data_IF_556862821821
#
_entry.id   IF_556862821821
#
_cell.length_a   1.000
_cell.length_b   1.000
_cell.length_c   1.000
_cell.angle_alpha   90.00
_cell.angle_beta   90.00
_cell.angle_gamma   90.00
#
_symmetry.space_group_name_H-M   'P 1'
#
loop_
_entity.id
_entity.type
_entity.pdbx_description
1 polymer ?
#
# COMPACT_ATOMS: atom_id res chain seq x y z
N UNK A 1 17.03 -5.65 -9.96
CA UNK A 1 16.54 -5.19 -8.75
C UNK A 1 17.67 -5.55 -7.29
N UNK A 2 17.49 -7.04 -6.75
CA UNK A 2 18.18 -7.86 -6.60
C UNK A 2 19.96 -7.72 -6.25
N UNK A 3 20.15 -7.79 -7.57
CA UNK A 3 21.71 -8.00 -7.58
C UNK A 3 22.22 -6.27 -7.49
N UNK A 4 21.48 -5.62 -8.01
CA UNK A 4 22.11 -4.08 -7.57
C UNK A 4 22.51 -4.18 -5.92
N UNK A 5 21.03 -4.21 -5.30
CA UNK A 5 20.89 -3.72 -3.79
C UNK A 5 22.32 -5.15 -3.16
N UNK A 6 22.26 -6.52 -3.75
CA UNK A 6 23.90 -6.90 -3.65
C UNK A 6 25.09 -6.34 -3.83
N UNK A 7 24.92 -5.87 -4.68
CA UNK A 7 26.29 -5.15 -5.43
C UNK A 7 26.89 -4.02 -4.19
N UNK A 8 26.02 -2.68 -3.85
CA UNK A 8 26.02 -1.85 -2.78
C UNK A 8 24.43 -2.27 -1.93
N UNK A 9 24.49 -2.17 -0.97
CA UNK A 9 24.08 -2.23 0.01
C UNK A 9 22.83 -0.84 0.37
N UNK A 10 23.30 0.23 0.17
CA UNK A 10 23.19 1.82 0.10
C UNK A 10 21.81 1.97 -1.13
N UNK A 11 22.23 1.03 -2.20
CA UNK A 11 21.09 1.06 -3.37
C UNK A 11 19.93 0.67 -2.56
N UNK A 12 18.90 1.85 -2.74
CA UNK A 12 17.30 1.49 -2.54
C UNK A 12 16.96 1.33 -4.40
N UNK A 13 16.11 0.53 -4.50
CA UNK A 13 15.40 0.26 -5.82
C UNK A 13 14.12 0.41 -5.88
N UNK A 14 13.47 1.15 -6.74
CA UNK A 14 12.16 1.48 -6.77
C UNK A 14 11.95 0.41 -8.64
N UNK A 15 11.06 -0.22 -8.34
CA UNK A 15 10.52 -0.57 -9.38
C UNK A 15 9.22 -0.37 -9.55
N UNK A 16 8.85 -0.11 -11.51
CA UNK A 16 7.39 0.43 -11.64
C UNK A 16 6.49 -0.76 -12.50
N UNK A 17 6.01 -1.58 -11.74
CA UNK A 17 4.81 -2.28 -12.72
C UNK A 17 4.20 -1.46 -13.53
N UNK A 18 4.61 -1.02 -15.01
CA UNK A 18 3.69 -0.17 -15.40
C UNK A 18 2.65 -0.58 -15.70
N UNK A 19 2.05 -1.58 -15.86
CA UNK A 19 0.68 -2.26 -16.02
C UNK A 19 -0.10 -2.56 -14.86
N UNK A 20 -0.36 -3.51 -14.50
CA UNK A 20 -1.56 -3.55 -13.25
C UNK A 20 -0.81 -5.26 -12.26
N UNK A 21 -1.27 -4.84 -11.11
CA UNK A 21 -1.03 -5.86 -10.30
C UNK A 21 -1.39 -7.26 -10.48
N UNK A 22 -2.75 -7.64 -11.36
CA UNK A 22 -3.18 -8.67 -12.35
C UNK A 22 -1.74 -9.39 -12.64
N UNK A 23 -0.70 -8.67 -13.39
CA UNK A 23 0.32 -9.13 -13.97
C UNK A 23 1.32 -9.61 -13.27
N UNK A 24 1.27 -9.57 -11.83
CA UNK A 24 1.96 -9.75 -11.09
C UNK A 24 2.59 -11.57 -10.73
N UNK A 25 1.55 -12.05 -11.31
CA UNK A 25 1.60 -13.31 -10.83
C UNK A 25 2.88 -14.50 -11.08
N UNK A 26 3.49 -14.31 -12.47
CA UNK A 26 4.50 -14.65 -12.99
C UNK A 26 5.97 -14.29 -12.33
N UNK A 27 5.58 -13.18 -11.69
CA UNK A 27 6.92 -13.08 -10.87
C UNK A 27 7.02 -13.33 -9.06
N UNK A 28 5.84 -14.12 -9.01
CA UNK A 28 6.17 -14.23 -7.55
C UNK A 28 6.71 -14.51 -6.94
N UNK A 29 7.45 -16.16 -8.06
CA UNK A 29 8.32 -16.80 -7.68
C UNK A 29 10.02 -15.52 -7.18
N UNK A 30 10.01 -14.53 -7.56
CA UNK A 30 11.29 -13.66 -7.44
C UNK A 30 10.98 -12.73 -6.67
N UNK A 31 9.31 -12.50 -6.47
CA UNK A 31 9.28 -11.70 -4.96
C UNK A 31 9.62 -12.52 -3.87
N UNK A 32 9.11 -13.85 -3.89
CA UNK A 32 9.22 -14.77 -2.22
C UNK A 32 10.80 -15.13 -2.35
N UNK A 33 12.01 -14.86 -3.02
CA UNK A 33 13.47 -15.12 -3.64
C UNK A 33 13.53 -13.78 -3.17
N UNK A 34 13.45 -12.81 -3.37
CA UNK A 34 13.80 -11.52 -2.35
C UNK A 34 13.09 -11.04 -1.53
N UNK A 35 12.05 -11.61 -0.97
CA UNK A 35 11.53 -11.22 0.37
C UNK A 35 12.15 -12.11 1.51
N UNK A 36 13.03 -13.59 0.78
CA UNK A 36 13.49 -14.10 1.95
C UNK A 36 14.79 -14.15 2.15
N UNK A 37 15.72 -13.69 1.28
CA UNK A 37 17.32 -13.25 1.48
C UNK A 37 17.88 -13.06 2.47
N UNK A 38 17.22 -12.46 3.07
CA UNK A 38 17.39 -11.95 4.73
C UNK A 38 17.79 -13.29 5.83
N UNK A 39 16.99 -14.08 5.44
CA UNK A 39 16.98 -15.21 5.95
C UNK A 39 18.41 -16.70 5.62
N UNK A 40 17.74 -16.59 4.25
CA UNK A 40 19.09 -17.31 3.18
C UNK A 40 20.49 -16.70 3.52
N UNK A 41 20.66 -15.59 3.55
CA UNK A 41 21.96 -15.04 3.99
C UNK A 41 22.05 -14.98 5.51
N UNK A 42 21.47 -15.81 6.33
CA UNK A 42 21.72 -15.56 7.82
C UNK A 42 21.75 -13.75 8.16
N UNK A 43 20.95 -13.36 8.11
CA UNK A 43 21.09 -11.68 8.27
C UNK A 43 22.07 -10.95 7.73
N UNK A 44 22.77 -11.00 6.93
CA UNK A 44 23.65 -10.82 6.12
C UNK A 44 23.43 -9.40 5.04
N UNK A 45 22.57 -9.72 4.72
CA UNK A 45 22.23 -9.07 3.29
C UNK A 45 20.13 -8.98 3.33
N UNK A 46 19.90 -8.02 3.11
CA UNK A 46 18.57 -7.66 2.68
C UNK A 46 18.09 -6.66 1.44
N UNK A 47 17.65 -7.26 0.52
CA UNK A 47 17.18 -6.37 -0.86
C UNK A 47 16.12 -4.87 -0.28
N UNK A 48 16.78 -3.75 -0.56
CA UNK A 48 16.25 -2.96 -0.72
C UNK A 48 15.28 -2.50 -1.44
N UNK A 49 14.01 -2.65 -1.96
CA UNK A 49 13.17 -2.82 -2.84
C UNK A 49 11.65 -2.21 -3.02
N UNK A 50 11.55 -1.64 -3.86
CA UNK A 50 10.00 -0.69 -3.42
C UNK A 50 9.81 -1.45 -4.70
N UNK A 51 8.63 -2.52 -4.59
CA UNK A 51 7.65 -2.41 -5.93
C UNK A 51 6.38 -1.88 -5.63
N UNK A 52 5.90 -0.74 -7.06
CA UNK A 52 5.05 -0.29 -7.32
C UNK A 52 4.09 -1.04 -8.20
N UNK A 53 2.74 -1.17 -7.89
CA UNK A 53 1.92 -1.81 -8.44
C UNK A 53 0.25 -0.86 -8.49
N UNK A 54 -0.08 -0.64 -9.66
CA UNK A 54 -1.65 -0.34 -9.85
C UNK A 54 -2.60 -1.48 -9.74
N UNK A 55 -3.29 -1.38 -8.28
CA UNK A 55 -4.02 -2.38 -7.57
C UNK A 55 -5.84 -2.32 -7.93
N UNK A 56 -6.52 -3.01 -7.26
CA UNK A 56 -7.84 -3.05 -7.82
C UNK A 56 -8.88 -2.87 -8.81
N UNK A 57 -10.25 -2.46 -8.86
CA UNK A 57 -11.15 -2.40 -9.77
C UNK A 57 -11.61 -0.65 -9.77
N UNK A 58 -12.86 -0.85 -10.58
CA UNK A 58 -13.40 0.49 -10.55
C UNK A 58 -12.99 1.25 -11.74
N UNK A 59 -12.74 0.90 -12.37
CA UNK A 59 -11.74 1.67 -14.07
C UNK A 59 -12.25 1.20 -15.24
N UNK A 60 -13.37 0.24 -15.60
CA UNK A 60 -13.96 -0.38 -16.36
C UNK A 60 -12.73 -1.15 -16.82
N UNK A 61 -11.56 -2.02 -16.53
CA UNK A 61 -10.96 -2.86 -17.11
C UNK A 61 -11.15 -4.25 -17.42
N UNK A 62 -12.25 -4.83 -17.31
CA UNK A 62 -12.82 -6.46 -16.83
C UNK A 62 -11.74 -7.31 -16.02
N UNK A 63 -11.85 -8.50 -16.24
CA UNK A 63 -11.48 -9.30 -14.87
C UNK A 63 -10.01 -9.37 -14.97
N UNK A 64 -9.18 -8.62 -15.69
CA UNK A 64 -7.77 -8.78 -15.75
C UNK A 64 -7.15 -7.37 -16.13
N UNK A 65 -7.95 -6.47 -15.56
CA UNK A 65 -7.34 -5.16 -15.16
C UNK A 65 -8.67 -5.09 -13.28
N UNK A 66 -8.60 -5.65 -12.85
CA UNK A 66 -9.13 -5.48 -11.60
C UNK A 66 -9.30 -6.16 -10.49
N UNK A 67 -8.55 -6.57 -10.38
CA UNK A 67 -8.02 -8.16 -9.39
C UNK A 67 -7.38 -7.03 -8.36
N UNK A 68 -7.09 -7.63 -6.70
CA UNK A 68 -6.82 -7.16 -5.43
C UNK A 68 -6.17 -8.14 -5.30
N UNK A 69 -4.93 -7.95 -4.94
CA UNK A 69 -3.51 -9.01 -4.76
C UNK A 69 -3.13 -9.20 -3.58
N UNK A 70 -2.92 -8.42 -2.49
CA UNK A 70 -3.00 -8.24 -1.45
C UNK A 70 -3.32 -9.35 -0.47
N UNK A 71 -4.71 -9.83 -0.45
CA UNK A 71 -4.94 -10.90 0.23
C UNK A 71 -4.30 -11.92 -0.17
N UNK A 72 -3.54 -12.46 -0.99
CA UNK A 72 -3.05 -13.63 -1.18
C UNK A 72 -1.60 -13.52 -0.89
N UNK A 73 -1.16 -12.64 -1.15
CA UNK A 73 0.30 -12.50 -0.70
C UNK A 73 0.83 -11.99 0.49
N UNK A 74 -0.34 -11.52 1.71
CA UNK A 74 -0.05 -11.31 2.74
C UNK A 74 0.46 -13.16 3.61
N UNK A 75 0.34 -13.84 2.52
CA UNK A 75 0.47 -15.37 3.37
C UNK A 75 1.71 -15.38 3.10
N UNK A 76 2.43 -15.24 2.26
CA UNK A 76 4.15 -14.81 1.99
C UNK A 76 5.16 -13.79 3.06
N UNK A 77 5.73 -14.64 3.94
CA UNK A 77 6.44 -13.65 5.26
C UNK A 77 7.79 -13.07 3.72
N UNK A 78 8.19 -11.85 4.63
CA UNK A 78 9.26 -11.07 4.56
C UNK A 78 9.19 -9.68 3.76
N UNK A 79 7.82 -9.86 3.12
CA UNK A 79 7.65 -8.11 2.56
C UNK A 79 6.58 -7.37 3.70
N UNK A 80 6.50 -6.04 3.41
CA UNK A 80 5.71 -5.15 3.85
C UNK A 80 4.72 -4.99 2.53
N UNK A 81 3.66 -4.43 3.08
CA UNK A 81 2.05 -4.67 1.58
C UNK A 81 1.83 -3.60 2.38
N UNK A 82 1.91 -1.88 1.57
CA UNK A 82 1.34 -0.66 1.64
C UNK A 82 0.21 -0.51 0.85
N UNK A 83 -1.01 0.34 0.96
CA UNK A 83 -2.09 0.22 0.53
C UNK A 83 -2.48 1.64 0.74
N UNK A 84 -2.77 2.84 0.50
CA UNK A 84 -2.49 4.27 0.57
C UNK A 84 -3.87 4.63 0.02
N UNK A 85 -5.00 5.38 1.13
CA UNK A 85 -6.27 5.79 0.76
C UNK A 85 -5.76 7.44 0.32
N UNK A 86 -5.14 8.18 1.04
CA UNK A 86 -4.56 9.72 0.63
C UNK A 86 -3.65 10.04 -0.31
N UNK A 87 -3.66 11.16 -0.76
CA UNK A 87 -2.50 11.71 -1.39
C UNK A 87 -1.12 12.12 -0.25
N UNK A 88 -1.96 12.24 0.79
CA UNK A 88 -0.54 12.31 1.62
C UNK A 88 0.17 10.75 2.25
N UNK A 89 -1.05 10.18 2.11
CA UNK A 89 -0.42 8.95 3.38
C UNK A 89 0.47 8.20 1.58
N UNK A 90 0.05 8.50 0.55
CA UNK A 90 0.70 7.71 -0.88
C UNK A 90 1.96 8.48 -0.80
N UNK A 91 2.34 9.76 -0.59
CA UNK A 91 3.80 10.35 -0.31
C UNK A 91 4.34 10.02 0.41
N UNK A 92 4.22 9.98 1.97
CA UNK A 92 4.46 9.24 2.91
C UNK A 92 4.75 8.01 3.06
N UNK A 93 4.03 7.09 3.02
CA UNK A 93 4.65 5.48 2.66
C UNK A 93 5.01 5.09 1.55
N UNK A 94 5.27 6.12 0.50
CA UNK A 94 6.55 5.78 -0.73
C UNK A 94 7.76 6.28 0.28
N UNK A 95 8.00 7.80 0.64
CA UNK A 95 9.46 8.37 1.38
C UNK A 95 9.31 6.87 2.18
N UNK A 96 8.64 6.68 2.88
CA UNK A 96 9.23 5.73 4.15
C UNK A 96 9.58 4.38 3.27
N UNK A 97 8.58 3.90 2.45
CA UNK A 97 9.44 2.50 1.56
C UNK A 97 10.73 2.54 1.28
N UNK A 98 10.75 3.65 0.38
CA UNK A 98 12.39 4.06 -0.12
C UNK A 98 13.49 3.92 0.91
N UNK A 99 13.27 4.95 1.82
CA UNK A 99 13.93 4.97 2.70
C UNK A 99 14.21 3.67 4.04
N UNK A 100 13.12 2.41 3.64
CA UNK A 100 13.72 1.58 4.62
C UNK A 100 14.69 0.12 4.33
N UNK A 101 14.57 -0.59 5.10
CA UNK A 101 15.36 -1.68 4.96
C UNK A 101 14.44 -3.14 4.36
N UNK A 102 14.58 -3.77 3.25
CA UNK A 102 13.64 -4.69 3.25
C UNK A 102 12.70 -4.52 1.90
N UNK A 103 11.86 -5.53 1.72
CA UNK A 103 10.69 -5.38 0.62
C UNK A 103 9.80 -4.82 1.20
N UNK A 104 9.58 -4.00 -0.20
CA UNK A 104 8.09 -3.69 0.21
C UNK A 104 7.17 -3.34 -1.26
N UNK A 105 5.99 -4.26 -1.18
CA UNK A 105 4.97 -3.92 -2.57
C UNK A 105 4.44 -2.56 -1.79
N UNK A 106 4.27 -1.99 -2.85
CA UNK A 106 3.44 -0.56 -2.86
C UNK A 106 2.41 -0.63 -3.43
N UNK A 107 1.38 -0.81 -3.48
CA UNK A 107 0.05 -1.03 -3.99
C UNK A 107 -0.67 0.41 -4.28
N UNK A 108 -0.92 0.59 -5.48
CA UNK A 108 -1.83 1.92 -5.80
C UNK A 108 -3.20 1.55 -6.31
N UNK A 109 -4.19 1.90 -5.33
CA UNK A 109 -5.42 1.91 -5.56
C UNK A 109 -5.77 2.61 -6.99
N UNK A 110 -5.85 1.96 -8.25
CA UNK A 110 -6.61 2.76 -9.46
C UNK A 110 -7.56 3.76 -9.30
N UNK A 111 -8.61 3.22 -8.49
CA UNK A 111 -9.62 4.28 -8.83
C UNK A 111 -9.75 5.55 -7.84
N UNK A 112 -8.80 5.73 -7.30
CA UNK A 112 -7.84 6.76 -6.14
C UNK A 112 -7.16 7.67 -7.52
N UNK A 113 -6.52 7.58 -8.43
CA UNK A 113 -5.97 8.69 -9.42
C UNK A 113 -6.28 9.49 -9.67
N UNK A 114 -7.33 9.45 -9.48
CA UNK A 114 -8.03 10.60 -10.52
C UNK A 114 -8.92 11.28 -9.44
N UNK A 115 -9.44 10.65 -7.94
CA UNK A 115 -10.16 10.76 -7.11
C UNK A 115 -10.22 12.24 -6.27
N UNK A 116 -10.89 13.21 -6.98
CA UNK A 116 -11.11 14.32 -5.52
C UNK A 116 -10.72 14.43 -4.43
N UNK A 117 -11.56 13.06 -3.64
CA UNK A 117 -11.96 12.91 -2.33
C UNK A 117 -10.74 12.23 -1.90
N UNK A 118 -9.69 12.15 -2.77
CA UNK A 118 -8.66 11.20 -2.02
C UNK A 118 -7.42 12.30 -1.86
N UNK A 119 -7.73 13.40 -2.69
CA UNK A 119 -6.54 14.86 -2.69
C UNK A 119 -6.69 15.14 -1.55
N UNK A 120 -4.97 15.34 -1.22
CA UNK A 120 -4.93 16.23 0.60
C UNK A 120 -3.78 17.13 0.05
N UNK A 121 -3.46 17.86 0.63
CA UNK A 121 -2.48 18.45 0.80
C UNK A 121 -1.13 17.36 1.41
N UNK A 122 0.17 17.19 0.75
CA UNK A 122 0.99 16.68 0.79
C UNK A 122 2.45 17.24 1.72
N UNK A 123 2.73 17.73 2.61
CA UNK A 123 3.99 18.31 3.27
C UNK A 123 5.06 17.63 2.92
N UNK A 124 6.09 18.95 2.66
CA UNK A 124 7.32 18.54 2.12
C UNK A 124 8.20 17.46 3.36
N UNK A 125 8.83 16.51 2.78
CA UNK A 125 9.37 15.47 3.37
C UNK A 125 8.45 14.71 4.64
N UNK A 126 6.99 14.79 4.08
CA UNK A 126 6.31 14.02 5.21
C UNK A 126 6.41 11.97 5.29
N UNK A 127 6.09 11.93 5.83
CA UNK A 127 6.65 10.11 6.45
C UNK A 127 5.16 9.81 6.90
N UNK A 128 4.85 8.12 6.47
CA UNK A 128 4.04 7.72 7.37
C UNK A 128 4.73 6.67 7.96
N UNK A 129 4.95 5.83 9.28
CA UNK A 129 5.48 5.14 9.69
C UNK A 129 4.79 3.96 9.69
N UNK A 130 5.61 3.04 9.00
CA UNK A 130 4.68 1.26 9.24
C UNK A 130 4.50 1.09 10.45
N UNK A 131 2.84 0.39 10.46
CA UNK A 131 2.55 -0.09 11.40
C UNK A 131 2.04 0.60 12.31
N UNK A 132 2.05 2.49 12.16
CA UNK A 132 0.84 3.45 12.70
C UNK A 132 -0.02 3.14 11.94
N UNK A 133 -1.56 3.22 12.14
CA UNK A 133 -2.64 3.69 11.61
C UNK A 133 -3.21 5.35 11.54
N UNK A 134 -4.23 5.74 11.20
CA UNK A 134 -4.60 6.93 11.11
C UNK A 134 -5.90 7.23 11.19
N UNK A 135 -6.17 8.29 12.47
CA UNK A 135 -7.55 8.34 12.46
C UNK A 135 -8.03 9.20 11.78
N UNK A 136 -8.60 8.72 10.75
CA UNK A 136 -9.65 9.65 8.95
C UNK A 136 -10.71 10.51 9.84
N UNK A 137 -11.49 9.81 10.55
CA UNK A 137 -12.45 10.53 11.24
C UNK A 137 -12.81 9.59 12.73
N UNK A 138 -12.98 10.99 14.01
CA UNK A 138 -13.06 10.37 14.98
C UNK A 138 -14.73 10.59 15.21
N UNK A 139 -14.80 9.20 16.32
CA UNK A 139 -16.08 8.68 16.81
C UNK A 139 -16.09 7.77 17.82
N UNK A 140 -17.24 7.40 18.72
CA UNK A 140 -17.43 6.61 19.84
C UNK A 140 -18.36 5.95 19.67
N UNK A 141 -18.88 5.45 18.49
CA UNK A 141 -20.24 4.36 18.82
C UNK A 141 -19.70 3.23 18.10
N UNK A 142 -19.12 3.42 17.23
CA UNK A 142 -18.24 2.10 16.58
C UNK A 142 -16.97 2.56 15.50
N UNK A 143 -15.97 1.63 15.63
CA UNK A 143 -14.97 1.80 14.82
C UNK A 143 -14.57 1.31 13.83
N UNK A 144 -13.76 1.76 12.90
CA UNK A 144 -14.11 0.89 11.57
C UNK A 144 -12.82 1.17 11.04
N UNK A 145 -12.30 -0.25 10.85
CA UNK A 145 -10.58 -0.06 10.65
C UNK A 145 -10.73 -0.67 8.87
N UNK A 146 -10.03 0.24 7.95
CA UNK A 146 -9.67 -0.05 6.47
C UNK A 146 -8.41 0.67 5.76
N UNK A 147 -8.64 0.28 4.88
CA UNK A 147 -7.51 0.88 3.87
C UNK A 147 -7.71 1.00 2.34
N UNK A 148 -7.17 1.58 1.70
CA UNK A 148 -7.21 1.93 0.51
C UNK A 148 -8.50 2.84 -0.13
N UNK A 149 -8.82 2.12 -1.32
CA UNK A 149 -10.74 2.76 -1.31
C UNK A 149 -11.50 2.21 -0.85
N UNK A 150 -11.60 1.34 0.09
CA UNK A 150 -12.66 1.28 0.76
C UNK A 150 -12.67 2.38 2.04
N UNK A 151 -11.77 2.67 2.42
CA UNK A 151 -11.71 3.97 3.27
C UNK A 151 -12.64 4.74 2.96
N UNK A 152 -13.05 5.34 1.87
CA UNK A 152 -13.36 6.35 1.07
C UNK A 152 -15.08 5.83 1.37
N UNK A 153 -15.35 4.95 0.92
CA UNK A 153 -16.41 4.33 0.82
C UNK A 153 -17.03 4.53 2.68
N UNK A 154 -16.43 4.12 3.90
CA UNK A 154 -16.21 3.89 4.63
C UNK A 154 -16.65 5.35 5.54
N UNK A 155 -16.01 6.49 4.94
CA UNK A 155 -16.38 7.70 5.27
C UNK A 155 -17.81 8.26 5.14
N UNK A 156 -17.86 7.64 4.30
CA UNK A 156 -19.30 8.47 3.24
C UNK A 156 -20.91 7.72 4.24
N UNK A 157 -20.52 6.50 4.21
CA UNK A 157 -21.29 5.41 5.22
C UNK A 157 -21.49 6.44 6.85
N UNK A 158 -20.02 6.54 7.33
CA UNK A 158 -20.26 7.37 8.48
C UNK A 158 -20.92 8.31 8.36
N UNK A 159 -20.64 9.15 7.20
CA UNK A 159 -21.87 10.57 7.20
C UNK A 159 -23.05 10.52 6.81
N UNK A 160 -23.37 9.50 6.53
CA UNK A 160 -25.22 9.11 6.19
C UNK A 160 -25.40 8.64 7.46
N UNK A 161 -24.87 7.66 8.28
CA UNK A 161 -25.20 7.37 9.44
C UNK A 161 -25.33 8.32 10.65
N UNK A 162 -24.33 9.35 10.50
CA UNK A 162 -24.52 10.65 11.13
C UNK A 162 -25.39 10.96 11.20
N UNK A 163 -25.83 11.47 9.66
CA UNK A 163 -26.92 12.39 9.64
C UNK A 163 -28.52 11.63 9.79
N UNK A 164 -28.51 10.21 9.53
CA UNK A 164 -29.66 9.62 9.95
C UNK A 164 -30.16 8.81 10.98
N UNK A 165 -29.01 8.91 11.63
CA UNK A 165 -29.27 7.82 13.42
C UNK A 165 -28.39 8.55 14.58
N UNK A 166 -27.70 9.64 13.98
CA UNK A 166 -26.53 10.24 15.11
C UNK A 166 -25.53 9.72 15.49
N UNK A 167 -24.97 8.63 14.75
CA UNK A 167 -24.27 7.73 15.23
C UNK A 167 -22.75 7.85 14.72
N UNK A 168 -21.96 8.57 15.74
CA UNK A 168 -20.51 8.68 15.58
C UNK A 168 -19.76 7.48 15.20
N UNK A 169 -19.34 7.31 14.06
CA UNK A 169 -18.41 6.56 13.80
C UNK A 169 -17.18 6.84 13.21
N UNK A 170 -15.97 6.43 14.24
CA UNK A 170 -14.40 5.93 13.81
C UNK A 170 -14.15 5.63 12.81
N UNK A 171 -12.92 6.23 11.83
CA UNK A 171 -12.79 5.36 10.76
C UNK A 171 -11.25 5.73 10.40
N UNK A 172 -10.87 4.55 11.22
CA UNK A 172 -9.26 4.58 10.85
C UNK A 172 -8.42 3.61 9.87
#
# INVERSE_FOLDING_TARGET
ANGMCRFDPKIHVVIEGAEFADYFWPAVEQYVECTHEYWRSNGQFTPNITLRLASGGYIGGGLYHSQTIEGALTSLPGARIVYPSFADDAAGLLRTSMRSKGFTLYLEPKALYNAVEASTFVPEDFEVPFGKARIRRPGKDLTIITYGNTTHLCLNVAELLYKEKGWELEVI
#
